data_IF_366680356655
#
_entry.id   IF_366680356655
#
_cell.length_a   1.000
_cell.length_b   1.000
_cell.length_c   1.000
_cell.angle_alpha   90.00
_cell.angle_beta   90.00
_cell.angle_gamma   90.00
#
_symmetry.space_group_name_H-M   'P 1'
#
loop_
_entity.id
_entity.type
_entity.pdbx_description
1 polymer ?
#
# COMPACT_ATOMS: atom_id res chain seq x y z
N UNK A 1 -24.87 2.89 -0.85
CA UNK A 1 -24.86 1.69 -1.31
C UNK A 1 -23.02 0.82 -0.74
N UNK A 2 -23.01 0.12 0.12
CA UNK A 2 -21.72 -0.64 0.71
C UNK A 2 -21.22 -1.35 -0.62
N UNK A 3 -19.65 -1.32 -0.45
CA UNK A 3 -19.18 -2.32 -1.44
C UNK A 3 -19.24 -3.56 -0.91
N UNK A 4 -19.37 -4.90 -1.56
CA UNK A 4 -19.01 -5.96 -1.11
C UNK A 4 -17.41 -6.47 -1.81
N UNK A 5 -17.35 -6.71 -0.86
CA UNK A 5 -15.25 -7.28 -0.75
C UNK A 5 -15.11 -8.66 -0.90
N UNK A 6 -15.92 -9.25 -0.90
CA UNK A 6 -16.48 -11.07 -1.20
C UNK A 6 -16.35 -11.12 -2.63
N UNK A 7 -17.00 -9.66 -3.17
CA UNK A 7 -16.59 -9.36 -4.65
C UNK A 7 -15.30 -9.16 -5.42
N UNK A 8 -14.13 -9.94 -5.02
CA UNK A 8 -13.14 -9.03 -5.34
C UNK A 8 -12.35 -9.93 -6.65
N UNK A 9 -11.98 -8.99 -7.50
CA UNK A 9 -11.15 -10.26 -8.74
C UNK A 9 -9.78 -9.52 -9.21
N UNK A 10 -8.71 -10.20 -9.24
CA UNK A 10 -7.46 -9.51 -9.79
C UNK A 10 -8.01 -9.34 -11.48
N UNK A 11 -7.53 -8.04 -11.55
CA UNK A 11 -7.46 -7.77 -13.08
C UNK A 11 -6.47 -7.51 -13.63
N UNK A 12 -5.61 -6.63 -13.21
CA UNK A 12 -4.20 -6.10 -14.03
C UNK A 12 -2.65 -5.59 -12.87
N UNK A 13 -1.86 -6.00 -13.33
CA UNK A 13 -0.45 -5.55 -12.92
C UNK A 13 0.06 -4.67 -13.94
N UNK A 14 0.56 -4.04 -13.64
CA UNK A 14 1.05 -2.42 -14.48
C UNK A 14 2.71 -2.19 -14.18
N UNK A 15 3.68 -2.89 -14.74
CA UNK A 15 4.61 -1.92 -14.94
C UNK A 15 4.85 -0.58 -15.25
N UNK A 16 4.04 0.02 -15.68
CA UNK A 16 4.53 1.50 -16.39
C UNK A 16 3.32 1.93 -16.78
N UNK A 17 3.60 3.46 -16.23
CA UNK A 17 2.44 4.32 -16.70
C UNK A 17 1.34 4.05 -17.59
N UNK A 18 1.81 3.86 -18.58
CA UNK A 18 1.00 3.26 -19.84
C UNK A 18 -0.20 2.09 -19.72
N UNK A 19 0.19 1.14 -18.65
CA UNK A 19 -0.59 -0.01 -18.30
C UNK A 19 -1.65 0.55 -16.81
N UNK A 20 -1.48 1.85 -16.37
CA UNK A 20 -2.56 2.39 -15.65
C UNK A 20 -3.98 1.78 -15.94
N UNK A 21 -4.99 1.98 -14.93
CA UNK A 21 -6.78 1.63 -15.37
C UNK A 21 -7.10 3.07 -15.04
N UNK A 22 -7.85 3.48 -16.35
CA UNK A 22 -8.04 4.72 -16.46
C UNK A 22 -9.64 4.89 -16.96
N UNK A 23 -10.43 3.80 -16.20
CA UNK A 23 -11.77 3.70 -16.25
C UNK A 23 -12.64 4.60 -15.21
N UNK A 24 -12.13 5.58 -14.75
CA UNK A 24 -12.46 6.77 -13.53
C UNK A 24 -13.21 6.32 -11.94
N UNK A 25 -13.05 5.00 -12.05
CA UNK A 25 -13.69 4.02 -11.07
C UNK A 25 -12.51 4.18 -9.66
N UNK A 26 -13.19 4.67 -8.63
CA UNK A 26 -12.49 4.95 -7.18
C UNK A 26 -11.14 3.81 -6.82
N UNK A 27 -10.00 4.79 -6.24
CA UNK A 27 -9.48 3.84 -5.85
C UNK A 27 -8.67 3.56 -4.62
N UNK A 28 -8.67 2.66 -3.79
CA UNK A 28 -8.38 2.87 -2.31
C UNK A 28 -6.71 2.27 -2.52
N UNK A 29 -5.87 2.79 -2.41
CA UNK A 29 -4.66 2.95 -2.54
C UNK A 29 -3.52 2.12 -1.39
N UNK A 30 -2.89 0.99 -1.63
CA UNK A 30 -2.30 0.20 -0.13
C UNK A 30 -0.99 0.32 -0.98
N UNK A 31 0.10 1.18 0.60
CA UNK A 31 1.30 1.06 0.11
C UNK A 31 1.88 0.56 2.02
N UNK A 32 2.97 0.06 1.41
CA UNK A 32 3.53 -0.28 2.64
C UNK A 32 5.26 -1.09 2.14
N UNK A 33 6.48 -0.86 2.82
CA UNK A 33 7.53 -1.73 2.86
C UNK A 33 7.18 -3.09 2.76
N UNK A 34 8.37 -3.95 2.21
CA UNK A 34 8.27 -5.44 1.76
C UNK A 34 7.88 -5.76 3.36
N UNK A 35 7.09 -7.01 3.22
CA UNK A 35 7.08 -8.15 4.28
C UNK A 35 6.50 -7.39 5.37
N UNK A 36 5.99 -6.05 5.26
CA UNK A 36 5.05 -5.14 6.64
C UNK A 36 3.68 -6.22 6.54
N UNK A 37 3.47 -6.90 6.08
CA UNK A 37 1.65 -7.60 5.74
C UNK A 37 0.99 -7.03 4.84
N UNK A 38 1.47 -5.97 3.82
CA UNK A 38 0.21 -5.81 2.93
C UNK A 38 -0.75 -6.20 2.56
N UNK A 39 0.10 -7.32 1.10
CA UNK A 39 -1.25 -8.28 1.30
C UNK A 39 -1.91 -9.47 2.37
N UNK A 40 -1.23 -9.07 2.88
CA UNK A 40 -1.97 -10.54 3.78
C UNK A 40 -3.39 -9.18 4.39
N UNK A 41 -2.79 -7.95 4.91
CA UNK A 41 -4.56 -7.24 5.02
C UNK A 41 -5.07 -6.76 3.81
N UNK A 42 -5.03 -7.03 2.66
CA UNK A 42 -5.81 -6.64 1.37
C UNK A 42 -6.50 -8.17 1.05
N UNK A 43 -5.93 -9.35 1.32
CA UNK A 43 -6.04 -11.11 1.81
C UNK A 43 -7.27 -11.20 2.60
N UNK A 44 -7.16 -10.20 3.70
CA UNK A 44 -8.00 -10.51 4.67
C UNK A 44 -9.69 -9.64 4.64
N UNK A 45 -9.16 -8.34 4.10
CA UNK A 45 -10.50 -7.10 3.63
C UNK A 45 -10.97 -7.93 2.65
N UNK A 46 -10.97 -8.57 1.28
CA UNK A 46 -11.64 -9.35 0.74
C UNK A 46 -12.04 -10.78 1.06
N UNK A 47 -11.91 -11.47 2.63
CA UNK A 47 -11.63 -12.41 2.64
C UNK A 47 -10.89 -13.99 2.06
N UNK A 48 -10.38 -13.48 1.36
CA UNK A 48 -9.74 -14.43 0.39
C UNK A 48 -8.02 -14.36 0.62
N UNK A 49 -7.47 -16.14 1.42
CA UNK A 49 -5.89 -16.04 1.40
C UNK A 49 -5.29 -16.07 0.34
N UNK A 50 -5.22 -15.72 -0.85
CA UNK A 50 -4.81 -15.81 -1.93
C UNK A 50 -4.47 -14.76 -2.97
N UNK A 51 -5.50 -13.72 -2.49
CA UNK A 51 -5.99 -13.04 -4.01
C UNK A 51 -4.73 -12.09 -4.11
N UNK A 52 -4.27 -11.36 -3.22
CA UNK A 52 -3.04 -10.91 -3.30
C UNK A 52 -1.90 -11.26 -2.81
N UNK A 53 -0.71 -11.66 -3.65
CA UNK A 53 0.23 -12.46 -3.27
C UNK A 53 0.73 -12.21 -2.02
N UNK A 54 1.37 -12.89 -1.15
CA UNK A 54 2.21 -13.00 -0.04
C UNK A 54 2.93 -13.87 0.06
N UNK A 55 4.51 -13.75 0.43
CA UNK A 55 5.45 -14.33 0.17
C UNK A 55 6.61 -13.68 -0.98
N UNK A 56 6.15 -13.16 -2.32
CA UNK A 56 6.70 -12.51 -3.08
C UNK A 56 8.20 -13.02 -2.78
N UNK A 57 8.68 -13.20 -3.61
CA UNK A 57 10.60 -13.07 -3.73
C UNK A 57 10.77 -11.56 -3.73
N UNK A 58 11.87 -11.27 -3.20
CA UNK A 58 12.42 -9.92 -3.38
C UNK A 58 12.92 -9.47 -4.32
N UNK A 59 12.42 -8.15 -5.15
CA UNK A 59 12.94 -7.89 -6.81
C UNK A 59 11.74 -8.56 -7.85
N UNK A 60 10.77 -9.16 -7.09
CA UNK A 60 9.63 -9.91 -8.03
C UNK A 60 8.39 -8.70 -8.07
N UNK A 61 8.38 -7.71 -7.43
CA UNK A 61 7.04 -6.78 -7.68
C UNK A 61 7.18 -5.55 -7.46
N UNK A 62 7.64 -5.40 -8.73
CA UNK A 62 7.96 -3.17 -9.62
C UNK A 62 6.30 -3.31 -10.26
N UNK A 63 5.88 -3.92 -9.71
CA UNK A 63 3.87 -3.51 -10.18
C UNK A 63 3.09 -2.94 -9.28
N UNK A 64 1.76 -2.36 -10.10
CA UNK A 64 0.93 -1.83 -9.27
C UNK A 64 -0.40 -2.76 -9.81
N UNK A 65 -0.80 -3.42 -8.57
CA UNK A 65 -1.66 -4.44 -8.77
C UNK A 65 -3.29 -3.91 -8.98
N UNK A 66 -4.31 -4.14 -9.27
CA UNK A 66 -5.52 -4.00 -9.44
C UNK A 66 -6.19 -5.06 -9.15
N UNK A 67 -7.07 -4.64 -8.16
CA UNK A 67 -8.19 -5.57 -7.68
C UNK A 67 -9.31 -4.77 -8.28
N UNK A 68 -10.19 -5.06 -8.62
CA UNK A 68 -11.58 -4.72 -8.79
C UNK A 68 -12.32 -5.21 -7.97
N UNK A 69 -13.48 -4.61 -6.81
CA UNK A 69 -14.27 -4.65 -5.75
C UNK A 69 -15.26 -4.19 -6.15
N UNK A 70 -16.65 -5.60 -6.70
CA UNK A 70 -18.26 -5.44 -6.81
C UNK A 70 -18.21 -4.58 -7.97
N UNK A 71 -16.95 -4.36 -8.90
CA UNK A 71 -17.18 -3.39 -10.74
C UNK A 71 -17.02 -2.12 -9.90
N UNK A 72 -17.05 -1.82 -9.04
CA UNK A 72 -17.59 -0.63 -8.78
C UNK A 72 -16.12 0.78 -7.35
N UNK A 73 -14.87 -0.60 -7.59
CA UNK A 73 -13.97 0.52 -7.10
C UNK A 73 -12.56 -0.48 -7.27
N UNK A 74 -11.48 -0.45 -7.17
CA UNK A 74 -10.04 -0.77 -7.15
C UNK A 74 -9.28 -0.70 -5.61
N UNK A 75 -9.15 -2.02 -5.13
CA UNK A 75 -7.73 -2.25 -4.18
C UNK A 75 -6.83 -1.85 -4.97
N UNK A 76 -5.90 -0.66 -4.91
CA UNK A 76 -4.36 -1.02 -5.60
C UNK A 76 -3.43 -0.79 -4.65
N UNK A 77 -2.67 -2.20 -4.68
CA UNK A 77 -1.69 -2.49 -4.70
C UNK A 77 -0.21 -1.95 -4.76
N UNK A 78 -0.07 -1.29 -4.36
CA UNK A 78 1.26 -0.65 -4.87
C UNK A 78 2.58 -0.91 -4.39
N UNK A 79 3.81 -0.96 -5.08
CA UNK A 79 4.83 -1.97 -5.36
C UNK A 79 5.94 -1.72 -3.79
N UNK A 80 5.91 -2.59 -3.21
CA UNK A 80 6.68 -2.16 -1.51
C UNK A 80 7.88 -1.89 -2.02
N UNK A 81 8.39 -0.90 -0.78
CA UNK A 81 9.74 -0.63 -0.45
C UNK A 81 10.63 -0.96 0.88
N UNK A 82 11.85 -0.73 0.77
CA UNK A 82 12.66 -0.80 1.90
C UNK A 82 13.43 -2.51 1.16
N UNK A 83 13.52 -2.96 -0.22
CA UNK A 83 14.56 -4.18 0.03
C UNK A 83 15.83 -4.06 0.43
N UNK A 84 16.58 -4.47 0.81
CA UNK A 84 18.03 -4.30 1.07
C UNK A 84 18.41 -5.01 -0.31
N UNK A 85 18.32 -5.64 -0.87
CA UNK A 85 19.23 -6.40 -2.16
C UNK A 85 18.35 -6.25 -3.11
N UNK A 86 18.16 -4.16 -3.68
CA UNK A 86 17.67 -4.34 -4.93
C UNK A 86 18.78 -3.30 -5.63
N UNK A 87 18.82 -3.73 -7.39
CA UNK A 87 19.89 -2.80 -7.49
C UNK A 87 19.49 -1.47 -8.23
N UNK A 88 20.45 -0.24 -7.76
CA UNK A 88 20.13 0.66 -8.37
C UNK A 88 19.02 1.40 -9.06
N UNK A 89 18.85 0.84 -10.41
CA UNK A 89 18.30 0.46 -11.59
C UNK A 89 16.64 -0.02 -11.15
N UNK A 90 16.70 -1.13 -10.21
CA UNK A 90 15.25 -1.24 -9.86
C UNK A 90 14.77 -0.06 -8.88
N UNK A 91 15.46 0.42 -8.01
CA UNK A 91 15.10 1.00 -7.14
C UNK A 91 14.72 2.63 -8.15
N UNK A 92 14.92 3.04 -8.78
CA UNK A 92 15.42 3.73 -9.62
C UNK A 92 13.55 3.59 -10.93
N UNK A 93 13.67 2.50 -11.17
CA UNK A 93 12.17 1.77 -11.85
C UNK A 93 11.16 2.32 -11.01
N UNK A 94 11.32 1.55 -9.27
CA UNK A 94 10.74 1.57 -8.45
C UNK A 94 9.63 3.20 -8.32
N UNK A 95 10.78 4.05 -8.19
CA UNK A 95 10.27 5.45 -8.22
C UNK A 95 9.84 5.92 -8.82
N UNK A 96 9.84 6.04 -10.30
CA UNK A 96 9.63 6.48 -11.34
C UNK A 96 7.70 5.85 -11.68
N UNK A 97 7.72 4.55 -11.54
CA UNK A 97 6.48 4.10 -11.30
C UNK A 97 5.69 4.67 -10.15
N UNK A 98 5.75 4.96 -9.04
CA UNK A 98 5.00 5.44 -8.10
C UNK A 98 4.88 7.02 -8.06
N UNK A 99 6.43 7.63 -8.75
CA UNK A 99 6.02 9.10 -8.92
C UNK A 99 4.88 9.28 -10.01
N UNK A 100 4.82 8.17 -11.08
CA UNK A 100 3.67 8.49 -12.19
C UNK A 100 2.41 8.12 -11.45
N UNK A 101 2.29 6.76 -10.96
CA UNK A 101 1.15 6.86 -10.02
C UNK A 101 0.45 7.70 -9.26
N UNK A 102 1.27 8.41 -8.38
CA UNK A 102 0.86 9.76 -7.51
C UNK A 102 0.21 11.08 -8.27
N UNK A 103 1.40 10.96 -9.34
CA UNK A 103 0.88 12.40 -10.32
C UNK A 103 -0.47 12.07 -11.59
N UNK A 104 -0.58 11.07 -11.80
CA UNK A 104 -1.82 10.68 -12.86
C UNK A 104 -2.93 10.14 -12.18
N UNK A 105 -2.87 9.38 -11.07
CA UNK A 105 -3.63 9.27 -10.18
C UNK A 105 -4.15 9.53 -8.97
N UNK A 106 -3.71 11.04 -8.87
CA UNK A 106 -4.11 11.45 -7.37
C UNK A 106 -5.47 11.50 -7.20
N UNK A 107 -6.01 12.12 -8.32
CA UNK A 107 -7.82 12.38 -8.43
C UNK A 107 -8.81 11.46 -8.20
N UNK A 108 -8.28 10.28 -8.60
CA UNK A 108 -8.93 9.12 -8.49
C UNK A 108 -8.72 8.56 -6.90
N UNK A 109 -7.49 8.39 -6.35
CA UNK A 109 -7.22 8.19 -4.96
C UNK A 109 -8.45 8.70 -3.92
N UNK A 110 -9.32 7.82 -3.65
CA UNK A 110 -10.22 7.93 -2.74
C UNK A 110 -9.93 7.64 -1.40
N UNK A 111 -9.20 6.71 -0.61
CA UNK A 111 -8.39 6.63 0.21
C UNK A 111 -6.87 6.21 0.12
N UNK A 112 -5.54 6.59 0.82
CA UNK A 112 -4.56 6.20 0.92
C UNK A 112 -4.57 4.75 2.29
N UNK A 113 -3.69 4.02 1.97
CA UNK A 113 -3.78 2.98 3.18
C UNK A 113 -1.96 2.56 3.54
N UNK A 114 -1.70 3.00 4.39
CA UNK A 114 -0.59 2.95 4.75
C UNK A 114 0.01 1.65 5.73
N UNK A 115 0.75 1.27 5.53
CA UNK A 115 0.57 0.15 6.22
C UNK A 115 1.64 -0.14 6.77
N UNK A 116 2.15 0.04 8.07
CA UNK A 116 3.51 0.25 9.13
C UNK A 116 3.57 -0.97 10.13
N UNK A 117 5.02 -1.28 10.42
CA UNK A 117 5.32 -2.49 11.13
C UNK A 117 5.25 -1.92 12.99
N UNK A 118 4.24 -2.24 13.59
CA UNK A 118 4.24 -1.36 14.63
C UNK A 118 5.18 -1.26 15.79
N UNK A 119 6.08 -2.76 15.54
CA UNK A 119 6.96 -2.48 16.39
C UNK A 119 8.47 -1.97 16.17
N UNK A 120 8.44 -0.99 14.86
CA UNK A 120 9.49 -0.01 14.41
C UNK A 120 8.96 1.39 14.43
N UNK A 121 9.95 2.06 14.60
CA UNK A 121 9.45 3.72 14.02
C UNK A 121 9.22 3.69 12.58
N UNK A 122 8.43 4.34 12.25
CA UNK A 122 8.06 4.43 10.65
C UNK A 122 9.91 4.50 9.76
N UNK A 123 10.05 4.33 8.75
CA UNK A 123 11.17 4.41 8.14
C UNK A 123 11.04 5.53 7.49
N UNK A 124 11.97 6.26 7.05
CA UNK A 124 12.08 7.45 5.81
C UNK A 124 11.18 7.15 4.62
N UNK A 125 11.14 5.59 4.02
CA UNK A 125 10.16 5.94 3.22
C UNK A 125 8.87 5.56 3.55
N UNK A 126 8.16 5.11 4.53
CA UNK A 126 7.41 5.49 5.06
C UNK A 126 6.62 7.05 5.23
N UNK A 127 8.02 7.71 5.76
CA UNK A 127 7.41 9.28 5.33
C UNK A 127 7.39 9.58 4.60
N UNK A 128 7.59 9.44 3.57
CA UNK A 128 8.03 9.46 2.12
C UNK A 128 6.72 9.50 1.51
N UNK A 129 5.99 7.98 1.77
CA UNK A 129 4.60 7.57 0.95
C UNK A 129 4.12 8.34 1.48
N UNK A 130 3.93 8.32 3.26
CA UNK A 130 3.01 9.33 4.14
C UNK A 130 2.47 11.18 3.26
N UNK A 131 3.99 11.69 2.94
CA UNK A 131 3.78 13.23 2.37
C UNK A 131 3.41 12.59 0.77
N UNK A 132 3.33 11.59 0.21
CA UNK A 132 2.89 11.56 -0.95
C UNK A 132 1.56 11.70 -1.23
N UNK A 133 1.01 10.52 0.16
CA UNK A 133 -0.68 10.79 -0.11
C UNK A 133 -0.65 12.17 0.88
N UNK A 134 -0.80 12.90 1.31
CA UNK A 134 -1.27 14.30 1.71
C UNK A 134 -0.99 15.20 0.83
N UNK A 135 -0.14 14.91 -0.20
CA UNK A 135 -0.21 15.61 -1.22
C UNK A 135 -1.64 15.51 -2.49
N UNK A 136 -1.40 14.47 -2.43
CA UNK A 136 -2.66 14.59 -3.48
C UNK A 136 -4.01 14.85 -2.54
N UNK A 137 -4.15 14.93 -1.45
CA UNK A 137 -5.42 15.47 -0.65
C UNK A 137 -6.13 14.60 -0.50
N UNK A 138 -6.23 13.33 -0.55
CA UNK A 138 -6.80 12.14 -0.06
C UNK A 138 -7.06 12.07 1.30
N UNK A 139 -8.19 11.10 2.06
CA UNK A 139 -7.86 11.20 3.12
C UNK A 139 -7.05 10.01 3.54
N UNK A 140 -5.86 9.54 4.26
CA UNK A 140 -5.40 8.31 4.86
C UNK A 140 -5.72 7.64 5.78
N UNK A 141 -5.51 6.69 5.96
CA UNK A 141 -5.41 5.51 7.19
C UNK A 141 -4.17 4.50 7.28
N UNK A 142 -3.58 5.30 8.37
CA UNK A 142 -2.08 4.50 8.69
C UNK A 142 -2.57 2.56 9.75
N UNK A 143 -2.22 2.05 9.01
CA UNK A 143 -2.39 0.37 9.61
C UNK A 143 -1.10 -0.58 10.19
N UNK A 144 -1.09 0.13 11.40
CA UNK A 144 0.22 -0.19 12.51
C UNK A 144 -0.29 -2.00 12.63
N UNK A 145 0.54 -3.17 11.74
CA UNK A 145 0.58 -3.87 11.92
C UNK A 145 1.60 -5.12 12.71
N UNK A 146 0.88 -5.91 12.92
CA UNK A 146 1.89 -7.07 13.94
C UNK A 146 2.04 -7.16 15.11
N UNK A 147 0.88 -6.67 15.71
CA UNK A 147 0.48 -6.28 17.04
C UNK A 147 0.58 -7.15 17.54
N UNK A 148 0.43 -8.69 17.22
CA UNK A 148 0.39 -10.04 17.97
C UNK A 148 2.23 -10.11 18.35
N UNK A 149 2.76 -9.37 17.32
CA UNK A 149 4.35 -9.95 18.34
C UNK A 149 5.08 -8.72 19.44
N UNK A 150 4.18 -7.88 19.82
CA UNK A 150 4.24 -6.94 21.21
C UNK A 150 3.28 -7.55 22.54
N UNK A 151 4.28 -7.09 23.48
CA UNK A 151 3.39 -7.36 24.64
C UNK A 151 2.55 -6.28 25.06
N UNK A 152 1.26 -6.39 25.93
CA UNK A 152 0.34 -5.46 25.55
C UNK A 152 0.73 -4.16 26.34
N UNK A 153 1.98 -4.22 27.24
CA UNK A 153 3.15 -3.04 27.97
C UNK A 153 3.82 -1.79 27.31
N UNK A 154 3.93 -2.36 25.70
CA UNK A 154 4.55 -2.13 24.31
C UNK A 154 3.64 -1.42 22.92
N UNK A 155 2.45 -1.71 23.71
CA UNK A 155 1.56 -1.39 22.33
C UNK A 155 1.07 -0.05 22.54
N UNK A 156 0.96 1.03 23.72
CA UNK A 156 1.04 2.36 23.50
C UNK A 156 1.67 2.81 23.21
N UNK A 157 3.14 3.02 23.84
CA UNK A 157 4.40 3.39 23.03
C UNK A 157 4.94 3.69 21.71
N UNK A 158 4.57 2.22 21.33
CA UNK A 158 4.22 1.95 19.63
C UNK A 158 3.64 2.96 18.66
N UNK A 159 2.68 2.84 19.56
CA UNK A 159 1.57 3.80 18.48
C UNK A 159 1.70 5.03 18.93
N UNK A 160 2.13 5.92 20.21
CA UNK A 160 2.44 6.84 20.29
C UNK A 160 3.55 7.64 19.25
N UNK A 161 4.77 6.95 18.92
CA UNK A 161 5.87 7.36 17.66
C UNK A 161 5.17 7.02 16.62
N UNK A 162 4.40 6.23 15.95
CA UNK A 162 3.47 5.79 14.59
C UNK A 162 2.53 7.45 14.68
N UNK A 163 2.15 8.16 15.69
CA UNK A 163 1.31 9.21 15.34
C UNK A 163 2.03 10.55 15.23
N UNK A 164 2.99 10.49 15.67
CA UNK A 164 3.95 11.49 15.86
C UNK A 164 4.83 11.94 14.87
N UNK A 165 5.04 10.42 14.12
CA UNK A 165 5.56 10.77 13.21
C UNK A 165 5.07 10.99 11.69
N UNK A 166 3.65 11.05 12.03
CA UNK A 166 2.77 11.60 10.84
C UNK A 166 2.32 12.98 10.85
N UNK A 167 2.49 13.89 12.37
CA UNK A 167 2.02 14.75 12.49
C UNK A 167 3.35 16.18 12.33
N UNK A 168 4.41 15.39 12.58
CA UNK A 168 5.89 16.58 11.63
C UNK A 168 6.42 16.34 10.09
#
# INVERSE_FOLDING_TARGET
MALNFAKAEFVRSAGRREDFIRDGLPQFAFAGRSNVGKSSVINRLVGRKNLAYVGASPGKTTQVNYFLIDRRAYLVDLPGYGYARVSQAEKERWAKLMESYFQEEADRITTGVLIVDIRHKPTANDLVMHDWFRQTGCPEIVVANKLDKLKKSQVEPCLLYTSDAADE
#
